data_IF_413184452534
#
_entry.id   IF_413184452534
#
_cell.length_a   1.000
_cell.length_b   1.000
_cell.length_c   1.000
_cell.angle_alpha   90.00
_cell.angle_beta   90.00
_cell.angle_gamma   90.00
#
_symmetry.space_group_name_H-M   'P 1'
#
loop_
_entity.id
_entity.type
_entity.pdbx_description
1 polymer ?
#
# COMPACT_ATOMS: atom_id res chain seq x y z
N UNK A 1 14.81 -9.42 -6.93
CA UNK A 1 13.56 -7.83 -7.39
C UNK A 1 12.36 -8.45 -7.52
N UNK A 2 11.26 -7.80 -6.87
CA UNK A 2 9.60 -7.75 -7.22
C UNK A 2 9.30 -6.39 -7.82
N UNK A 3 8.18 -7.22 -8.38
CA UNK A 3 7.58 -5.98 -9.03
C UNK A 3 5.78 -5.23 -8.52
N UNK A 4 6.32 -4.51 -8.13
CA UNK A 4 4.70 -4.28 -6.92
C UNK A 4 4.13 -3.31 -7.82
N UNK A 5 2.82 -3.47 -7.55
CA UNK A 5 2.16 -2.64 -8.31
C UNK A 5 1.35 -1.61 -7.14
N UNK A 6 0.92 -0.57 -6.99
CA UNK A 6 0.54 0.36 -5.91
C UNK A 6 -0.51 0.70 -6.20
N UNK A 7 -1.88 0.58 -6.01
CA UNK A 7 -3.23 1.44 -6.64
C UNK A 7 -3.32 2.76 -5.65
N UNK A 8 -3.40 3.52 -5.80
CA UNK A 8 -4.10 4.40 -4.72
C UNK A 8 -5.53 5.06 -5.03
N UNK A 9 -6.67 4.92 -4.39
CA UNK A 9 -7.95 5.19 -4.84
C UNK A 9 -8.90 5.96 -3.68
N UNK A 10 -9.09 7.03 -3.88
CA UNK A 10 -10.11 8.20 -3.51
C UNK A 10 -11.11 7.58 -3.00
N UNK A 11 -12.21 6.70 -3.91
CA UNK A 11 -13.07 6.32 -3.41
C UNK A 11 -13.42 4.68 -2.74
N UNK A 12 -12.98 4.54 -1.88
CA UNK A 12 -13.05 3.03 -1.53
C UNK A 12 -13.40 2.87 -0.20
N UNK A 13 -14.39 3.70 1.29
CA UNK A 13 -14.79 2.84 2.02
C UNK A 13 -16.18 3.73 1.83
N UNK A 14 -17.15 2.87 1.74
CA UNK A 14 -18.39 2.85 1.78
C UNK A 14 -18.56 2.65 3.63
N UNK A 15 -17.44 2.50 4.09
CA UNK A 15 -17.63 2.63 5.47
C UNK A 15 -18.64 3.46 6.18
N UNK A 16 -18.90 4.32 6.10
CA UNK A 16 -19.52 5.63 6.59
C UNK A 16 -20.85 5.22 6.15
N UNK A 17 -20.94 4.36 4.97
CA UNK A 17 -22.40 4.06 4.26
C UNK A 17 -22.84 2.45 5.12
N UNK A 18 -21.82 1.72 6.16
CA UNK A 18 -21.88 0.68 6.37
C UNK A 18 -21.96 -0.33 5.89
N UNK A 19 -20.95 -0.68 4.30
CA UNK A 19 -21.25 -1.55 3.83
C UNK A 19 -19.77 -2.03 3.39
N UNK A 20 -19.66 -3.04 3.61
CA UNK A 20 -18.04 -3.99 3.00
C UNK A 20 -18.23 -4.06 1.68
N UNK A 21 -18.05 -3.05 0.67
CA UNK A 21 -18.09 -3.04 -0.63
C UNK A 21 -16.33 -2.91 -1.01
N UNK A 22 -15.97 -4.18 -2.10
CA UNK A 22 -14.83 -4.09 -2.48
C UNK A 22 -13.94 -2.69 -3.45
N UNK A 23 -12.85 -2.82 -2.83
CA UNK A 23 -12.17 -1.56 -3.43
C UNK A 23 -12.05 -1.48 -5.25
N UNK A 24 -12.99 -0.75 -5.82
CA UNK A 24 -13.37 -0.33 -7.26
C UNK A 24 -12.11 0.05 -7.68
N UNK A 25 -11.00 0.03 -8.46
CA UNK A 25 -10.65 0.55 -9.41
C UNK A 25 -11.42 1.11 -10.28
N UNK A 26 -11.57 2.33 -10.24
CA UNK A 26 -12.29 3.42 -11.06
C UNK A 26 -11.21 4.73 -11.51
N UNK A 27 -11.86 5.11 -12.08
CA UNK A 27 -11.56 6.33 -13.05
C UNK A 27 -10.81 7.42 -12.25
N UNK A 28 -10.50 7.50 -10.62
CA UNK A 28 -9.93 8.37 -9.61
C UNK A 28 -8.80 7.48 -9.22
N UNK A 29 -8.21 5.71 -9.51
CA UNK A 29 -6.92 5.50 -9.14
C UNK A 29 -5.81 5.83 -9.84
N UNK A 30 -5.06 5.92 -8.88
CA UNK A 30 -3.78 6.02 -9.86
C UNK A 30 -2.60 4.90 -9.03
N UNK A 31 -2.57 4.47 -10.32
CA UNK A 31 -1.52 2.76 -10.32
C UNK A 31 -0.19 3.32 -10.52
N UNK A 32 0.93 3.32 -9.25
CA UNK A 32 2.43 3.05 -9.77
C UNK A 32 3.18 1.72 -9.56
N UNK A 33 3.82 1.73 -10.42
CA UNK A 33 4.59 0.46 -10.13
C UNK A 33 6.40 0.69 -10.05
N UNK A 34 6.53 -0.20 -8.58
CA UNK A 34 7.95 0.31 -8.25
C UNK A 34 8.42 -1.19 -8.26
N UNK A 35 9.70 -0.81 -8.37
CA UNK A 35 10.51 -2.35 -8.23
C UNK A 35 11.18 -2.58 -6.63
N UNK A 36 11.02 -3.40 -6.41
CA UNK A 36 11.75 -3.91 -4.75
C UNK A 36 12.84 -4.34 -4.75
N UNK A 37 13.31 -4.35 -3.84
CA UNK A 37 14.55 -5.13 -3.56
C UNK A 37 15.24 -4.95 -1.87
N UNK A 38 16.62 -5.33 -1.91
CA UNK A 38 17.08 -4.92 -0.28
C UNK A 38 16.95 -3.95 -0.08
N UNK A 39 16.74 -2.69 -0.62
CA UNK A 39 16.55 -1.07 -0.27
C UNK A 39 15.14 -0.71 0.10
N UNK A 40 14.75 -0.01 0.84
CA UNK A 40 13.45 0.63 0.76
C UNK A 40 13.30 1.28 -0.16
N UNK A 41 12.03 0.82 -0.82
CA UNK A 41 11.62 2.08 -2.13
C UNK A 41 10.05 2.92 -1.70
N UNK A 42 10.32 3.85 -1.72
CA UNK A 42 8.64 4.69 -1.43
C UNK A 42 8.57 5.27 -2.43
N UNK A 43 6.94 4.88 -2.76
CA UNK A 43 5.85 5.56 -4.18
C UNK A 43 6.45 7.11 -4.20
N UNK A 44 6.35 7.76 -5.57
CA UNK A 44 6.31 9.24 -5.55
C UNK A 44 4.87 9.70 -5.44
N UNK A 45 3.96 8.99 -5.70
CA UNK A 45 2.57 8.94 -5.34
C UNK A 45 2.14 9.05 -4.14
N UNK A 46 1.67 10.25 -3.49
CA UNK A 46 0.78 10.31 -2.27
C UNK A 46 -0.18 10.08 -2.19
N UNK A 47 -0.75 9.63 -1.16
CA UNK A 47 -2.46 10.11 -1.39
C UNK A 47 -3.30 11.14 -1.46
N UNK A 48 -4.06 11.03 -2.30
CA UNK A 48 -4.65 12.45 -2.44
C UNK A 48 -5.76 12.70 -2.30
N UNK A 49 -6.21 11.22 -1.67
CA UNK A 49 -7.87 11.00 -0.69
C UNK A 49 -8.16 12.13 0.29
N UNK A 50 -9.41 12.72 0.62
CA UNK A 50 -9.82 13.18 2.09
C UNK A 50 -9.16 12.27 2.82
N UNK A 51 -9.33 13.00 4.26
CA UNK A 51 -8.79 12.14 5.33
C UNK A 51 -10.02 11.25 5.60
N UNK A 52 -9.82 10.16 5.73
CA UNK A 52 -10.63 8.97 6.45
C UNK A 52 -11.31 7.81 4.89
N UNK A 53 -10.82 8.42 4.03
CA UNK A 53 -11.53 7.82 2.84
C UNK A 53 -10.39 7.58 1.58
N UNK A 54 -9.13 7.01 2.07
CA UNK A 54 -8.03 6.64 1.21
C UNK A 54 -7.99 5.26 1.11
N UNK A 55 -7.62 4.52 0.28
CA UNK A 55 -7.20 3.01 0.16
C UNK A 55 -5.81 3.13 -0.81
N UNK A 56 -5.38 1.74 -0.49
CA UNK A 56 -4.20 1.58 -1.39
C UNK A 56 -4.21 0.38 -1.42
N UNK A 57 -4.20 -0.54 -2.70
CA UNK A 57 -4.57 -1.79 -3.38
C UNK A 57 -2.88 -2.10 -3.72
N UNK A 58 -2.73 -3.44 -2.99
CA UNK A 58 -0.67 -3.36 -3.58
C UNK A 58 -1.25 -4.76 -3.77
N UNK A 59 -0.83 -5.24 -5.19
CA UNK A 59 -0.47 -6.87 -5.83
C UNK A 59 1.49 -6.17 -5.84
N UNK A 60 1.98 -7.69 -5.97
CA UNK A 60 3.20 -7.74 -5.94
C UNK A 60 3.54 -9.58 -6.32
N UNK A 61 4.68 -9.78 -6.98
CA UNK A 61 5.14 -10.97 -7.99
C UNK A 61 5.99 -11.69 -6.61
N UNK A 62 6.32 -11.01 -5.71
CA UNK A 62 7.08 -11.72 -4.62
C UNK A 62 6.92 -11.22 -3.28
N UNK A 63 7.23 -12.08 -2.03
CA UNK A 63 6.75 -11.18 -0.94
C UNK A 63 7.58 -9.68 -0.70
N UNK A 64 6.79 -9.21 -0.09
CA UNK A 64 7.17 -7.81 0.29
C UNK A 64 6.87 -7.22 1.68
N UNK A 65 7.74 -6.50 2.74
CA UNK A 65 7.21 -5.81 3.52
C UNK A 65 6.72 -4.54 3.48
N UNK A 66 5.61 -3.81 3.43
CA UNK A 66 5.09 -2.10 3.36
C UNK A 66 4.81 -1.65 4.44
N UNK A 67 4.90 -0.53 4.12
CA UNK A 67 4.91 0.64 5.12
C UNK A 67 4.28 1.82 5.31
N UNK A 68 3.14 2.34 5.44
CA UNK A 68 2.28 3.86 5.14
C UNK A 68 3.09 4.93 5.95
N UNK A 69 2.85 6.38 5.34
CA UNK A 69 2.93 7.43 6.25
C UNK A 69 3.60 8.75 5.00
N UNK A 70 3.61 9.61 5.79
CA UNK A 70 4.01 11.05 4.57
C UNK A 70 5.49 10.61 4.48
N UNK A 71 6.45 9.90 4.94
CA UNK A 71 7.64 9.88 4.43
C UNK A 71 8.05 8.38 5.18
N UNK A 72 7.36 7.49 4.20
CA UNK A 72 7.27 5.66 5.11
C UNK A 72 8.90 5.43 4.43
N UNK A 73 9.54 4.81 5.67
CA UNK A 73 11.03 3.84 4.89
C UNK A 73 10.27 2.14 5.42
N UNK A 74 10.90 1.45 4.93
CA UNK A 74 10.08 -0.15 5.08
C UNK A 74 11.31 -0.71 5.06
N UNK A 75 11.65 -1.72 6.41
CA UNK A 75 13.02 -2.39 6.66
C UNK A 75 12.03 -4.13 7.26
N UNK A 76 12.92 -5.12 6.28
CA UNK A 76 12.67 -5.96 7.25
C UNK A 76 12.08 -6.65 8.66
N UNK A 77 11.25 -7.12 8.70
CA UNK A 77 10.79 -7.08 10.14
C UNK A 77 12.11 -8.13 10.60
N UNK A 78 12.69 -8.77 12.04
CA UNK A 78 13.50 -9.43 12.71
C UNK A 78 12.40 -10.60 12.67
N UNK A 79 12.55 -11.96 12.38
CA UNK A 79 11.65 -12.86 13.65
C UNK A 79 10.93 -12.64 14.75
N UNK A 80 10.10 -13.09 14.77
CA UNK A 80 9.26 -12.38 16.02
C UNK A 80 9.15 -10.98 16.30
N UNK A 81 9.57 -10.16 15.64
CA UNK A 81 9.26 -8.33 16.34
C UNK A 81 8.20 -8.55 15.41
N UNK A 82 7.35 -7.55 16.28
CA UNK A 82 6.06 -6.84 16.02
C UNK A 82 7.00 -5.03 15.16
N UNK A 83 6.50 -5.00 14.11
CA UNK A 83 6.88 -3.71 13.52
C UNK A 83 5.45 -2.90 12.75
N UNK A 84 5.84 -1.80 12.26
CA UNK A 84 4.77 -1.18 12.23
C UNK A 84 4.99 -1.61 10.58
N UNK A 85 3.70 -1.91 9.46
CA UNK A 85 3.15 -2.54 8.44
C UNK A 85 2.74 -3.40 8.22
N UNK A 86 2.98 -4.40 7.13
CA UNK A 86 2.13 -5.39 6.79
C UNK A 86 3.12 -6.25 5.82
N UNK A 87 2.64 -7.46 5.70
CA UNK A 87 3.20 -8.19 4.95
C UNK A 87 2.27 -8.54 3.90
N UNK A 88 3.01 -8.08 2.82
CA UNK A 88 2.09 -8.86 1.36
C UNK A 88 2.28 -9.85 0.70
N UNK A 89 1.60 -10.93 0.66
CA UNK A 89 2.37 -12.40 -0.04
C UNK A 89 2.56 -12.34 -1.56
N UNK A 90 3.35 -12.77 -1.89
CA UNK A 90 3.57 -13.02 -3.52
C UNK A 90 2.37 -13.52 -4.01
N UNK A 91 1.84 -12.96 -5.23
CA UNK A 91 0.36 -12.95 -5.79
C UNK A 91 -0.91 -13.08 -5.64
N UNK A 92 -0.34 -12.55 -3.98
CA UNK A 92 -1.71 -12.21 -3.00
C UNK A 92 -1.85 -10.62 -3.12
N UNK A 93 -3.30 -9.79 -3.60
CA UNK A 93 -3.21 -8.35 -3.39
C UNK A 93 -3.69 -8.71 -2.30
N UNK A 94 -2.97 -7.18 -1.54
CA UNK A 94 -3.53 -6.72 -0.63
C UNK A 94 -3.89 -5.24 0.20
N UNK A 95 -5.14 -4.65 0.62
CA UNK A 95 -5.70 -3.71 0.63
C UNK A 95 -5.68 -2.99 2.03
N UNK A 96 -4.90 -1.48 2.46
CA UNK A 96 -5.25 -1.19 3.46
C UNK A 96 -5.83 -0.04 3.23
N UNK A 97 -6.25 0.87 4.24
CA UNK A 97 -6.51 2.36 4.40
C UNK A 97 -5.26 3.08 4.72
N UNK A 98 -4.85 4.56 4.12
CA UNK A 98 -4.05 5.53 4.01
C UNK A 98 -4.46 7.04 4.03
N UNK A 99 -3.59 7.68 5.28
CA UNK A 99 -4.08 9.13 5.11
C UNK A 99 -4.01 10.05 4.06
N UNK A 100 -4.64 11.65 3.91
CA UNK A 100 -4.03 12.17 2.88
C UNK A 100 -2.85 12.50 3.39
N UNK A 101 -1.79 12.37 2.23
CA UNK A 101 -0.47 12.58 2.03
C UNK A 101 0.28 11.48 2.48
N UNK A 102 0.07 10.37 2.92
CA UNK A 102 0.69 9.19 3.46
C UNK A 102 1.10 8.47 1.44
N UNK A 103 2.23 7.97 1.78
CA UNK A 103 3.03 7.21 0.63
C UNK A 103 2.83 6.06 1.34
N UNK A 104 3.70 4.86 0.46
CA UNK A 104 3.95 3.77 0.10
C UNK A 104 5.47 2.88 0.07
N UNK A 105 6.04 2.88 1.53
CA UNK A 105 7.09 1.78 1.29
C UNK A 105 7.08 0.81 0.91
N UNK A 106 7.99 -0.26 0.51
CA UNK A 106 8.03 -1.27 0.19
C UNK A 106 9.76 -2.11 -0.22
N UNK A 107 10.09 -3.14 0.48
CA UNK A 107 10.99 -3.60 0.57
C UNK A 107 10.81 -4.93 0.57
N UNK A 108 11.66 -5.81 -0.34
CA UNK A 108 11.47 -6.97 -0.85
C UNK A 108 12.03 -8.02 0.30
N UNK A 109 11.52 -9.35 1.13
CA UNK A 109 11.25 -10.02 2.28
C UNK A 109 11.46 -11.77 1.63
#
# INVERSE_FOLDING_TARGET
MARVEISFCELGNRSAEGMSAGIALGEKTKTEVVTSGATSVATSTASDAPDGFGFVNIWSNADVWVVTGAAPVAAVPASGQIRNGWRVGGYMPTAFAVRRGDRVAVITI
#
